data_IF_625120688341
#
_entry.id   IF_625120688341
#
_cell.length_a   1.000
_cell.length_b   1.000
_cell.length_c   1.000
_cell.angle_alpha   90.00
_cell.angle_beta   90.00
_cell.angle_gamma   90.00
#
_symmetry.space_group_name_H-M   'P 1'
#
loop_
_entity.id
_entity.type
_entity.pdbx_description
1 polymer ?
#
# COMPACT_ATOMS: atom_id res chain seq x y z
N UNK A 1 -16.63 4.67 -6.28
CA UNK A 1 -16.20 3.86 -5.54
C UNK A 1 -16.26 4.01 -3.65
N UNK A 2 -16.76 2.56 -3.13
CA UNK A 2 -17.35 3.06 -1.87
C UNK A 2 -16.57 3.11 -1.04
N UNK A 3 -16.68 3.81 0.26
CA UNK A 3 -15.18 4.10 1.26
C UNK A 3 -14.70 3.08 1.66
N UNK A 4 -15.44 2.11 1.80
CA UNK A 4 -14.67 0.84 2.08
C UNK A 4 -13.63 0.12 0.87
N UNK A 5 -13.76 0.40 -0.27
CA UNK A 5 -12.98 0.19 -1.48
C UNK A 5 -11.55 1.23 -1.45
N UNK A 6 -11.44 2.36 -1.05
CA UNK A 6 -9.79 3.18 -0.54
C UNK A 6 -9.74 2.13 0.94
N UNK A 7 -10.50 2.09 1.96
CA UNK A 7 -9.87 1.88 3.32
C UNK A 7 -9.10 0.55 2.94
N UNK A 8 -9.86 -0.70 2.23
CA UNK A 8 -9.64 -2.13 1.57
C UNK A 8 -7.85 -1.84 0.94
N UNK A 9 -7.80 -0.38 0.42
CA UNK A 9 -6.74 -0.28 -0.32
C UNK A 9 -5.37 -0.21 0.55
N UNK A 10 -5.92 1.03 1.56
CA UNK A 10 -5.08 1.39 1.96
C UNK A 10 -4.29 0.29 3.23
N UNK A 11 -5.45 -0.56 3.53
CA UNK A 11 -5.11 -1.39 4.27
C UNK A 11 -4.13 -2.70 3.38
N UNK A 12 -3.60 -2.85 2.77
CA UNK A 12 -2.93 -3.45 1.75
C UNK A 12 -1.53 -3.55 2.46
N UNK A 13 -0.81 -1.82 2.33
CA UNK A 13 0.57 -1.86 2.77
C UNK A 13 0.50 -1.72 4.55
N UNK A 14 -0.17 -1.55 5.14
CA UNK A 14 -0.57 -1.49 6.47
C UNK A 14 -0.08 -3.01 7.20
N UNK A 15 -1.43 -4.37 6.06
CA UNK A 15 -1.22 -5.84 6.66
C UNK A 15 0.15 -6.08 6.18
N UNK A 16 1.04 -5.52 4.64
CA UNK A 16 2.30 -6.73 4.50
C UNK A 16 3.42 -5.70 5.31
N UNK A 17 2.85 -4.73 5.99
CA UNK A 17 3.93 -4.42 7.17
C UNK A 17 3.90 -5.59 8.15
N UNK A 18 2.91 -5.46 9.12
CA UNK A 18 2.59 -6.32 9.45
C UNK A 18 2.88 -8.15 9.36
N UNK A 19 2.55 -8.63 8.67
CA UNK A 19 3.05 -9.44 8.14
C UNK A 19 4.53 -9.90 8.24
N UNK A 20 5.05 -8.61 7.76
CA UNK A 20 6.88 -8.73 7.85
C UNK A 20 7.50 -9.38 8.90
N UNK A 21 6.86 -9.48 10.19
CA UNK A 21 7.44 -10.53 11.59
C UNK A 21 6.90 -12.14 11.26
N UNK A 22 5.98 -12.47 10.43
CA UNK A 22 5.23 -13.66 10.66
C UNK A 22 6.06 -14.43 9.24
N UNK A 23 6.33 -13.80 8.04
CA UNK A 23 6.79 -14.04 6.88
C UNK A 23 8.39 -14.56 6.84
N UNK A 24 8.76 -15.85 6.80
CA UNK A 24 10.13 -16.43 7.19
C UNK A 24 10.98 -15.80 5.80
N UNK A 25 10.05 -15.23 4.85
CA UNK A 25 11.37 -14.57 3.59
C UNK A 25 11.58 -13.25 3.92
N UNK A 26 10.84 -12.75 4.77
CA UNK A 26 11.61 -11.49 5.23
C UNK A 26 12.20 -11.28 6.49
N UNK A 27 11.96 -12.21 7.54
CA UNK A 27 12.30 -12.46 9.18
C UNK A 27 13.74 -13.66 8.21
N UNK A 28 14.41 -13.45 7.38
CA UNK A 28 15.15 -14.76 7.17
C UNK A 28 16.63 -13.53 7.50
N UNK A 29 18.19 -14.40 7.14
CA UNK A 29 19.55 -14.03 7.36
C UNK A 29 19.61 -13.71 5.67
N UNK A 30 18.87 -13.62 4.39
CA UNK A 30 19.12 -13.33 3.24
C UNK A 30 19.16 -11.97 3.23
N UNK A 31 20.10 -11.82 2.78
CA UNK A 31 20.44 -9.96 2.36
C UNK A 31 20.36 -10.41 0.82
N UNK A 32 18.93 -9.01 0.54
CA UNK A 32 19.07 -8.70 -0.55
C UNK A 32 19.61 -7.79 -1.26
N UNK A 33 20.26 -7.42 -1.97
CA UNK A 33 21.54 -6.38 -2.40
C UNK A 33 22.48 -5.95 -1.47
N UNK A 34 22.66 -6.63 -0.87
CA UNK A 34 23.72 -6.65 0.64
C UNK A 34 22.76 -6.21 1.86
N UNK A 35 21.73 -5.78 1.77
CA UNK A 35 20.99 -5.70 3.14
C UNK A 35 20.03 -6.29 3.55
N UNK A 36 19.52 -6.12 4.52
CA UNK A 36 18.69 -7.03 5.17
C UNK A 36 17.10 -7.27 4.79
N UNK A 37 16.50 -8.34 4.27
CA UNK A 37 15.56 -8.77 3.22
C UNK A 37 14.35 -7.58 3.80
N UNK A 38 14.22 -7.47 5.55
CA UNK A 38 13.39 -6.97 6.08
C UNK A 38 13.56 -5.19 5.70
N UNK A 39 14.51 -4.71 5.72
CA UNK A 39 15.05 -3.42 4.96
C UNK A 39 14.79 -3.15 3.48
N UNK A 40 14.40 -4.11 2.71
CA UNK A 40 14.14 -3.98 1.19
C UNK A 40 12.55 -4.38 1.46
N UNK A 41 12.27 -4.56 2.31
CA UNK A 41 10.48 -5.11 2.01
C UNK A 41 9.85 -3.52 2.87
N UNK A 42 10.33 -3.48 3.95
CA UNK A 42 9.86 -2.52 4.62
C UNK A 42 9.64 -1.27 3.73
N UNK A 43 10.85 -0.70 3.19
CA UNK A 43 11.00 0.42 2.33
C UNK A 43 10.62 0.01 0.87
N UNK A 44 10.23 -0.06 0.17
CA UNK A 44 9.46 -1.07 -1.06
C UNK A 44 7.66 -0.68 -0.51
N UNK A 45 7.83 -1.45 0.83
CA UNK A 45 5.92 -0.88 1.33
C UNK A 45 5.56 0.52 1.86
N UNK A 46 6.90 0.85 2.49
CA UNK A 46 6.43 2.63 2.88
C UNK A 46 6.51 3.09 1.09
N UNK A 47 7.81 3.18 0.39
CA UNK A 47 7.38 3.96 -0.93
C UNK A 47 5.85 3.92 -1.75
N UNK A 48 4.98 2.58 -1.52
CA UNK A 48 4.24 2.34 -2.10
C UNK A 48 2.78 3.23 -1.30
N UNK A 49 2.67 3.44 -0.58
CA UNK A 49 2.41 4.42 0.46
C UNK A 49 1.54 5.46 -0.31
N UNK A 50 2.87 6.38 -0.46
CA UNK A 50 2.42 7.60 -0.94
C UNK A 50 1.59 7.15 -2.94
N UNK A 51 2.00 6.26 -3.92
CA UNK A 51 0.80 6.09 -4.96
C UNK A 51 -0.43 5.69 -4.46
N UNK A 52 -0.36 4.85 -3.44
CA UNK A 52 -1.82 4.63 -2.73
C UNK A 52 -2.64 5.26 -2.59
N UNK A 53 -2.18 6.23 -1.57
CA UNK A 53 -3.22 7.85 -1.48
C UNK A 53 -3.08 8.48 -2.57
N UNK A 54 -2.48 8.76 -3.85
CA UNK A 54 -2.85 9.13 -4.91
C UNK A 54 -3.61 8.75 -5.77
N UNK A 55 -3.90 7.45 -5.76
CA UNK A 55 -4.76 6.63 -6.11
C UNK A 55 -6.03 6.58 -5.46
N UNK A 56 -6.16 6.79 -4.33
CA UNK A 56 -7.64 7.28 -3.31
C UNK A 56 -7.89 8.34 -3.92
N UNK A 57 -6.62 9.62 -4.04
CA UNK A 57 -7.71 10.75 -4.29
C UNK A 57 -7.85 10.72 -5.23
N UNK A 58 -7.38 10.40 -6.73
CA UNK A 58 -7.72 10.47 -8.37
C UNK A 58 -9.13 9.60 -8.00
N UNK A 59 -9.63 8.69 -7.70
CA UNK A 59 -10.81 8.15 -7.55
C UNK A 59 -11.92 8.94 -7.00
N UNK A 60 -11.22 9.38 -5.51
CA UNK A 60 -12.66 10.33 -5.01
C UNK A 60 -13.12 11.63 -5.67
N UNK A 61 -11.87 12.10 -6.73
CA UNK A 61 -12.00 13.20 -7.74
C UNK A 61 -13.28 13.00 -8.80
N UNK A 62 -13.15 11.44 -9.48
CA UNK A 62 -13.61 11.18 -10.24
C UNK A 62 -15.31 10.94 -10.23
N UNK A 63 -15.19 10.91 -8.69
CA UNK A 63 -17.34 10.41 -8.18
C UNK A 63 -17.82 11.80 -8.06
N UNK A 64 -16.90 12.72 -7.99
CA UNK A 64 -17.84 13.95 -8.18
C UNK A 64 -18.33 15.03 -9.56
N UNK A 65 -17.61 13.86 -10.58
CA UNK A 65 -17.57 15.20 -12.15
C UNK A 65 -19.44 14.22 -12.63
N UNK A 66 -19.66 12.88 -12.10
CA UNK A 66 -20.69 12.23 -12.91
C UNK A 66 -22.25 12.86 -12.34
N UNK A 67 -22.72 13.56 -11.57
CA UNK A 67 -23.70 14.17 -11.34
C UNK A 67 -23.29 15.55 -12.04
N UNK A 68 -23.70 15.66 -13.14
CA UNK A 68 -23.98 16.80 -14.13
C UNK A 68 -25.42 17.31 -13.77
N UNK A 69 -25.86 18.24 -13.49
CA UNK A 69 -27.33 18.18 -13.92
C UNK A 69 -27.87 17.93 -15.15
N UNK A 70 -29.16 17.57 -15.62
CA UNK A 70 -29.79 17.44 -17.05
C UNK A 70 -30.71 17.97 -16.97
#
# INVERSE_FOLDING_TARGET
MSRKGAVALLAVPVAALLSSVWLPFVNTDRLWFGLPALFVWTSVWVLAITPFLALVNRTHRGADEEDGPC
#
